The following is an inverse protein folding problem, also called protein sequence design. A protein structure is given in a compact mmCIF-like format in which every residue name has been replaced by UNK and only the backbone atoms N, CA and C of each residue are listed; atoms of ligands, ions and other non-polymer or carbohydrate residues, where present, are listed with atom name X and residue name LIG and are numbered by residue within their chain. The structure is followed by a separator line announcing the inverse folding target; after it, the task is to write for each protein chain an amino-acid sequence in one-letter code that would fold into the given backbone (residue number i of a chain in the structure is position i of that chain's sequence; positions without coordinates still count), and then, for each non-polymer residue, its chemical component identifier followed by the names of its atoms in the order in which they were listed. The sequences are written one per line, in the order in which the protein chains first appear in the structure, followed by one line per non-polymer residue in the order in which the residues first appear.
data_IF_372595000099
#
_entry.id   IF_372595000099
#
_cell.length_a   1.000
_cell.length_b   1.000
_cell.length_c   1.000
_cell.angle_alpha   90.00
_cell.angle_beta   90.00
_cell.angle_gamma   90.00
#
_symmetry.space_group_name_H-M   'P 1'
#
loop_
_entity.id
_entity.type
_entity.pdbx_description
1 polymer ?
#
# COMPACT_ATOMS: atom_id res chain seq x y z
N UNK A 1 18.43 47.20 8.59
CA UNK A 1 19.50 46.15 7.98
C UNK A 1 19.53 45.53 9.39
N UNK A 2 19.11 44.75 9.54
CA UNK A 2 18.95 43.60 10.63
C UNK A 2 18.97 42.05 10.34
N UNK A 3 20.13 41.41 10.70
CA UNK A 3 20.13 39.94 9.95
C UNK A 3 18.78 39.25 11.55
N UNK A 4 18.41 38.02 11.08
CA UNK A 4 18.43 37.07 11.88
C UNK A 4 18.53 35.84 10.99
N UNK A 5 19.11 34.94 11.56
CA UNK A 5 18.90 33.62 11.94
C UNK A 5 18.73 32.44 10.62
N UNK A 6 20.27 31.74 10.43
CA UNK A 6 20.67 30.09 10.48
C UNK A 6 19.34 29.67 10.79
N UNK A 7 18.58 29.04 9.57
CA UNK A 7 18.20 28.15 9.28
C UNK A 7 18.71 26.76 9.14
N UNK A 8 18.37 25.93 10.53
CA UNK A 8 18.79 24.88 10.80
C UNK A 8 19.03 24.37 9.23
N UNK A 9 20.77 23.14 9.34
CA UNK A 9 20.57 21.45 8.72
C UNK A 9 19.92 21.12 9.11
N UNK A 10 19.22 20.22 8.32
CA UNK A 10 17.76 18.90 8.81
C UNK A 10 17.09 18.57 7.65
N UNK A 11 17.48 19.44 6.35
CA UNK A 11 16.16 18.29 5.38
C UNK A 11 17.15 19.05 4.47
N UNK A 12 17.87 17.97 3.88
CA UNK A 12 18.43 17.57 2.64
C UNK A 12 18.55 15.84 2.67
N UNK A 13 17.76 15.55 1.46
CA UNK A 13 17.85 14.00 0.83
C UNK A 13 17.64 12.80 1.73
N UNK A 14 16.95 11.85 1.14
CA UNK A 14 16.82 10.28 0.67
C UNK A 14 15.69 10.41 -0.41
N UNK A 15 15.53 11.49 -0.90
CA UNK A 15 14.76 11.13 -2.56
C UNK A 15 15.28 10.58 -3.41
N UNK A 16 15.16 8.99 -3.53
CA UNK A 16 15.65 7.50 -4.62
C UNK A 16 15.61 8.39 -5.83
N UNK A 17 16.86 8.84 -6.47
CA UNK A 17 16.90 9.20 -7.80
C UNK A 17 16.08 8.19 -8.94
N UNK A 18 14.93 8.67 -8.85
CA UNK A 18 14.41 7.43 -10.28
C UNK A 18 14.49 7.51 -11.60
N UNK A 19 15.17 6.58 -12.53
CA UNK A 19 15.74 7.19 -13.59
C UNK A 19 14.58 6.81 -14.68
N UNK A 20 14.37 8.13 -14.68
CA UNK A 20 13.25 9.17 -16.01
C UNK A 20 12.96 8.01 -17.33
N UNK A 21 12.00 7.28 -17.35
CA UNK A 21 11.77 6.76 -18.26
C UNK A 21 11.90 7.42 -19.65
N UNK A 22 12.63 6.81 -20.43
CA UNK A 22 13.19 7.47 -22.33
C UNK A 22 12.92 6.34 -23.01
N UNK A 23 11.95 6.59 -24.04
CA UNK A 23 11.97 5.61 -25.28
C UNK A 23 12.86 5.75 -26.39
N UNK A 24 13.57 6.56 -26.18
CA UNK A 24 15.11 6.57 -27.10
C UNK A 24 16.33 5.49 -26.44
N UNK A 25 16.60 4.90 -25.06
CA UNK A 25 16.78 3.99 -24.05
C UNK A 25 16.63 2.87 -23.54
N UNK A 26 15.40 2.83 -24.26
CA UNK A 26 13.93 1.37 -24.14
C UNK A 26 14.21 1.17 -25.14
N UNK A 27 15.15 -0.37 -25.13
CA UNK A 27 15.64 -1.49 -25.64
C UNK A 27 13.92 -2.35 -26.47
N UNK A 28 13.16 -2.63 -25.01
CA UNK A 28 12.73 -2.90 -25.50
C UNK A 28 11.26 -2.75 -24.93
N UNK A 29 10.01 -3.35 -25.17
CA UNK A 29 8.50 -2.86 -24.50
C UNK A 29 8.57 -2.82 -22.83
N UNK A 30 8.09 -1.65 -22.12
CA UNK A 30 8.23 -1.49 -20.80
C UNK A 30 7.22 -1.11 -20.06
N UNK A 31 6.93 -1.67 -18.94
CA UNK A 31 5.52 -0.59 -18.05
C UNK A 31 6.13 0.47 -16.94
N UNK A 32 5.58 1.56 -17.25
CA UNK A 32 6.06 3.11 -16.48
C UNK A 32 4.96 3.19 -15.52
N UNK A 33 5.41 3.42 -14.49
CA UNK A 33 4.17 4.17 -13.34
C UNK A 33 4.69 5.75 -13.42
N UNK A 34 3.78 6.69 -13.03
CA UNK A 34 3.92 7.58 -12.44
C UNK A 34 5.00 7.75 -10.77
N UNK A 35 5.50 8.59 -11.04
CA UNK A 35 6.57 8.62 -9.77
C UNK A 35 5.86 9.49 -8.75
N UNK A 36 5.10 10.28 -8.35
CA UNK A 36 4.01 10.73 -7.68
C UNK A 36 3.29 10.04 -6.90
N UNK A 37 3.19 9.87 -5.78
CA UNK A 37 2.51 8.91 -4.91
C UNK A 37 1.28 9.36 -4.99
N UNK A 38 -0.10 7.82 -4.76
CA UNK A 38 -1.34 8.27 -5.19
C UNK A 38 -1.84 8.28 -6.46
N UNK A 39 -0.81 8.07 -7.76
CA UNK A 39 -1.15 8.07 -8.90
C UNK A 39 -1.34 6.72 -9.23
N UNK A 40 -2.58 6.24 -9.70
CA UNK A 40 -2.62 4.98 -10.16
C UNK A 40 -1.98 5.15 -12.02
N UNK A 41 -1.92 5.96 -12.42
CA UNK A 41 -1.32 5.94 -13.87
C UNK A 41 -0.32 5.20 -14.05
N UNK A 42 -0.01 4.49 -14.79
CA UNK A 42 0.68 3.34 -15.61
C UNK A 42 0.60 2.91 -17.18
N UNK A 43 1.85 2.84 -17.74
CA UNK A 43 1.26 2.47 -18.98
C UNK A 43 2.42 1.76 -19.75
N UNK A 44 2.40 1.03 -21.06
CA UNK A 44 3.31 0.54 -21.63
C UNK A 44 3.85 1.48 -22.58
N UNK A 45 5.42 1.55 -22.59
CA UNK A 45 6.47 2.01 -23.21
C UNK A 45 7.05 1.57 -24.29
N UNK A 46 6.61 1.80 -25.37
CA UNK A 46 7.62 1.51 -26.60
C UNK A 46 8.80 2.06 -27.01
N UNK A 47 9.90 1.40 -27.46
CA UNK A 47 10.55 1.94 -27.91
C UNK A 47 10.30 3.03 -29.19
N UNK A 48 11.30 4.12 -29.57
CA UNK A 48 11.18 4.74 -30.62
C UNK A 48 11.60 4.50 -31.69
N UNK A 49 10.44 3.87 -32.88
CA UNK A 49 10.82 3.31 -34.52
C UNK A 49 12.16 4.13 -35.14
N UNK A 50 12.22 5.41 -34.92
CA UNK A 50 12.86 6.45 -35.36
C UNK A 50 13.84 7.20 -33.90
N UNK A 51 15.80 6.87 -33.70
CA UNK A 51 15.98 7.10 -32.59
C UNK A 51 16.32 8.67 -32.36
N UNK A 52 16.25 9.44 -33.54
CA UNK A 52 17.21 11.02 -34.07
C UNK A 52 15.32 11.71 -34.32
N UNK A 53 14.21 11.41 -34.63
CA UNK A 53 12.93 12.45 -34.34
C UNK A 53 12.54 12.06 -32.93
N UNK A 54 11.98 12.51 -32.19
CA UNK A 54 10.52 12.10 -31.09
C UNK A 54 10.59 13.10 -30.14
N UNK A 55 9.22 13.89 -30.27
CA UNK A 55 8.22 14.39 -29.47
C UNK A 55 7.59 13.08 -28.78
N UNK A 56 7.58 13.52 -27.44
CA UNK A 56 7.39 12.35 -26.75
C UNK A 56 8.30 11.60 -25.97
N UNK A 57 9.76 11.55 -26.31
CA UNK A 57 11.05 11.08 -25.36
C UNK A 57 11.06 10.60 -24.29
N UNK A 58 10.30 11.12 -23.37
CA UNK A 58 10.17 10.96 -22.25
C UNK A 58 8.62 10.91 -21.53
N UNK A 59 8.02 9.70 -21.68
CA UNK A 59 6.37 9.56 -21.67
C UNK A 59 6.15 10.23 -19.91
N UNK A 60 4.94 11.23 -20.47
CA UNK A 60 4.43 11.46 -18.73
C UNK A 60 3.68 11.46 -18.21
N UNK A 61 3.24 11.75 -16.69
CA UNK A 61 1.94 10.73 -16.26
C UNK A 61 0.66 12.06 -16.49
N UNK A 62 -0.45 11.88 -17.60
CA UNK A 62 -1.54 12.59 -17.48
C UNK A 62 -2.33 13.57 -16.63
N UNK A 63 -2.02 13.25 -15.27
CA UNK A 63 -2.61 14.07 -14.56
C UNK A 63 -1.94 14.96 -13.63
N UNK A 64 -0.47 14.08 -13.75
CA UNK A 64 0.69 15.24 -12.79
C UNK A 64 1.86 16.02 -13.96
N UNK A 65 1.80 15.23 -15.30
CA UNK A 65 2.50 16.09 -16.26
C UNK A 65 4.21 16.19 -15.70
N UNK A 66 4.76 14.84 -15.00
CA UNK A 66 5.26 14.45 -14.27
C UNK A 66 6.47 12.83 -15.00
N UNK A 67 7.70 13.24 -15.75
CA UNK A 67 8.05 12.06 -16.53
C UNK A 67 7.86 10.56 -15.32
N UNK A 68 7.25 9.65 -16.07
CA UNK A 68 7.15 7.85 -15.57
C UNK A 68 8.61 7.35 -15.60
N UNK A 69 8.35 6.18 -14.27
CA UNK A 69 9.67 5.89 -13.54
C UNK A 69 9.01 4.25 -13.91
N UNK A 70 10.55 3.74 -13.96
CA UNK A 70 10.19 2.06 -14.60
C UNK A 70 9.36 1.48 -12.91
N UNK A 71 8.63 0.23 -12.85
CA UNK A 71 7.90 -0.18 -12.47
C UNK A 71 8.68 -0.85 -11.18
N UNK A 72 10.08 -1.58 -11.72
CA UNK A 72 11.03 -2.26 -10.45
C UNK A 72 12.34 -1.32 -10.26
N UNK A 73 11.79 -0.48 -10.23
CA UNK A 73 12.67 0.38 -9.78
C UNK A 73 11.76 1.39 -8.45
N UNK A 74 10.45 1.17 -8.61
CA UNK A 74 9.53 2.20 -7.50
C UNK A 74 8.75 0.91 -6.49
N UNK A 75 8.99 -0.57 -6.84
CA UNK A 75 7.75 -1.61 -6.19
C UNK A 75 8.80 -1.79 -4.54
N UNK A 76 9.87 -1.54 -4.57
CA UNK A 76 10.67 -1.51 -3.78
C UNK A 76 10.24 -0.75 -2.42
N UNK A 77 10.12 0.46 -2.50
CA UNK A 77 9.59 1.74 -2.05
C UNK A 77 8.40 1.52 -1.67
N UNK A 78 7.46 1.11 -2.56
CA UNK A 78 6.15 0.70 -1.90
C UNK A 78 6.03 -0.48 -0.69
N UNK A 79 6.91 -1.30 -0.32
CA UNK A 79 7.46 -2.44 0.04
C UNK A 79 7.67 -2.05 1.48
N UNK A 80 8.89 -1.19 1.74
CA UNK A 80 9.37 -0.38 2.22
C UNK A 80 8.27 0.38 2.88
N UNK A 81 7.18 0.91 2.24
CA UNK A 81 6.45 2.41 3.01
C UNK A 81 5.09 1.04 3.93
N UNK A 82 4.87 -0.37 2.81
CA UNK A 82 4.24 -1.17 3.66
C UNK A 82 3.71 -1.54 4.83
N UNK A 83 5.59 -1.78 4.40
CA UNK A 83 6.06 -2.81 5.74
C UNK A 83 5.73 -1.37 7.08
N UNK A 84 6.36 -0.55 6.48
CA UNK A 84 6.57 0.82 7.98
C UNK A 84 4.94 0.91 8.38
N UNK A 85 4.17 0.86 7.48
CA UNK A 85 2.56 1.11 7.80
C UNK A 85 1.77 -0.13 8.62
N UNK A 86 2.70 -1.54 8.30
CA UNK A 86 2.11 -2.35 9.37
C UNK A 86 2.74 -2.93 10.65
N UNK A 87 3.63 -2.21 10.61
CA UNK A 87 4.05 -2.11 12.39
C UNK A 87 4.71 -0.31 13.00
N UNK A 88 3.53 0.35 12.25
CA UNK A 88 3.56 1.70 13.41
C UNK A 88 2.64 1.72 14.19
N UNK A 89 2.80 2.67 15.19
CA UNK A 89 2.32 2.79 16.45
C UNK A 89 0.85 2.79 16.29
N UNK A 90 0.15 3.69 15.44
CA UNK A 90 -0.78 3.64 14.70
C UNK A 90 -1.49 2.49 14.46
N UNK A 91 -0.89 0.86 14.48
CA UNK A 91 -1.29 -0.16 14.32
C UNK A 91 -1.84 -1.09 15.52
N UNK A 92 -1.61 -0.17 16.50
CA UNK A 92 -1.82 -0.82 18.07
C UNK A 92 -3.25 -0.20 18.50
N UNK A 93 -4.42 -0.86 19.28
CA UNK A 93 -5.55 -0.49 19.61
C UNK A 93 -5.55 0.74 20.41
N UNK A 94 -6.74 1.77 19.91
CA UNK A 94 -6.46 3.39 20.09
C UNK A 94 -7.10 3.09 21.78
N UNK A 95 -5.88 4.45 22.53
CA UNK A 95 -6.07 4.49 24.42
C UNK A 95 -7.69 4.23 24.64
N UNK A 96 -8.55 5.25 24.01
CA UNK A 96 -10.25 5.00 24.40
C UNK A 96 -10.55 3.64 24.22
N UNK A 97 -10.57 2.97 23.48
CA UNK A 97 -11.16 1.53 23.23
C UNK A 97 -9.99 0.62 24.39
N UNK A 98 -9.02 0.83 24.43
CA UNK A 98 -8.50 0.17 25.26
C UNK A 98 -8.66 0.11 26.69
N UNK A 99 -9.14 1.52 27.39
CA UNK A 99 -9.74 2.35 28.60
C UNK A 99 -10.96 1.42 28.17
N UNK A 100 -12.04 1.71 27.71
CA UNK A 100 -13.15 1.29 27.44
C UNK A 100 -13.16 -0.89 27.84
N UNK A 101 -11.98 -0.98 26.71
CA UNK A 101 -12.16 -2.80 27.42
C UNK A 101 -11.76 -2.87 28.73
N UNK A 102 -10.44 -2.10 29.11
CA UNK A 102 -10.19 -2.21 30.98
C UNK A 102 -11.37 -2.13 31.87
N UNK A 103 -12.28 -1.23 31.58
CA UNK A 103 -13.50 -0.82 32.67
C UNK A 103 -14.43 -2.01 32.38
N UNK A 104 -14.54 -2.59 31.30
CA UNK A 104 -15.80 -3.04 31.41
C UNK A 104 -15.22 -4.69 31.32
N UNK A 105 -14.10 -5.43 30.80
CA UNK A 105 -13.56 -6.41 30.50
C UNK A 105 -12.49 -6.67 31.11
N UNK A 106 -12.02 -6.28 32.06
CA UNK A 106 -10.68 -6.19 32.70
C UNK A 106 -10.27 -7.84 32.66
N UNK A 107 -10.58 -8.90 32.81
CA UNK A 107 -9.83 -10.31 32.74
C UNK A 107 -9.26 -10.78 30.91
N UNK A 108 -10.21 -9.93 30.07
CA UNK A 108 -10.38 -10.07 28.54
C UNK A 108 -9.52 -8.64 28.09
N UNK A 109 -8.94 -7.97 28.76
CA UNK A 109 -7.72 -7.21 28.31
C UNK A 109 -6.81 -7.53 27.38
N UNK A 110 -6.02 -8.67 28.07
CA UNK A 110 -4.80 -8.79 27.68
C UNK A 110 -4.68 -10.13 26.70
N UNK A 111 -6.48 -10.77 26.31
CA UNK A 111 -5.99 -11.53 25.12
C UNK A 111 -6.91 -10.78 24.40
N UNK A 112 -7.39 -9.47 24.40
CA UNK A 112 -7.99 -8.65 23.20
C UNK A 112 -6.69 -7.90 22.67
N UNK A 113 -5.80 -7.63 23.49
CA UNK A 113 -4.27 -6.83 23.20
C UNK A 113 -3.36 -8.35 21.99
N UNK A 114 -3.41 -9.47 22.72
CA UNK A 114 -2.87 -10.07 21.92
C UNK A 114 -3.35 -10.31 20.38
N UNK A 115 -5.00 -10.73 20.80
CA UNK A 115 -5.94 -11.01 19.27
C UNK A 115 -5.71 -9.97 18.75
N UNK A 116 -5.41 -8.24 18.94
CA UNK A 116 -5.05 -7.66 17.87
C UNK A 116 -4.36 -7.48 17.04
N UNK A 117 -3.21 -7.46 18.29
CA UNK A 117 -1.61 -7.51 17.37
C UNK A 117 -1.26 -8.22 16.67
N UNK A 118 -2.28 -9.99 17.12
CA UNK A 118 -2.07 -11.06 16.03
C UNK A 118 -2.85 -10.58 14.85
N UNK A 119 -4.39 -9.77 14.81
CA UNK A 119 -4.59 -9.80 13.72
C UNK A 119 -3.96 -8.07 12.69
N UNK A 120 -3.47 -7.33 13.39
CA UNK A 120 -2.50 -6.56 12.74
C UNK A 120 -2.20 -6.92 11.07
N UNK A 121 -1.44 -7.75 11.47
CA UNK A 121 -0.82 -8.52 10.02
C UNK A 121 -1.86 -8.63 8.60
N UNK A 122 -3.28 -9.55 9.14
CA UNK A 122 -4.33 -9.96 7.97
C UNK A 122 -5.31 -8.83 7.64
N UNK A 123 -5.50 -7.96 9.24
CA UNK A 123 -6.50 -6.69 8.84
C UNK A 123 -5.99 -5.38 8.72
N UNK A 124 -4.51 -5.33 8.86
CA UNK A 124 -4.09 -3.85 8.22
C UNK A 124 -3.37 -4.35 6.78
N UNK A 125 -2.45 -5.42 7.20
CA UNK A 125 -1.50 -5.95 5.78
C UNK A 125 -2.14 -6.47 4.75
N UNK A 126 -3.28 -7.57 4.28
CA UNK A 126 -3.93 -8.38 3.54
C UNK A 126 -4.45 -7.15 2.26
N UNK A 127 -5.18 -5.99 2.66
CA UNK A 127 -5.58 -5.01 2.27
C UNK A 127 -4.59 -4.00 1.29
N UNK A 128 -3.49 -3.26 2.17
CA UNK A 128 -2.06 -3.07 1.42
C UNK A 128 -1.73 -3.93 -0.10
N UNK A 129 -1.32 -5.11 0.84
CA UNK A 129 -0.54 -5.25 -0.14
C UNK A 129 -0.79 -5.84 -1.78
N UNK A 130 -2.19 -6.76 -1.09
CA UNK A 130 -2.55 -7.35 -1.94
C UNK A 130 -3.07 -6.32 -3.10
N UNK A 131 -3.72 -5.13 -2.68
CA UNK A 131 -4.54 -4.41 -4.27
C UNK A 131 -3.49 -3.75 -4.83
N UNK A 132 -2.77 -3.57 -3.88
CA UNK A 132 -1.53 -2.80 -4.99
C UNK A 132 -0.74 -3.71 -5.73
N UNK A 133 -0.31 -5.08 -5.33
CA UNK A 133 0.82 -5.58 -6.00
C UNK A 133 -0.49 -6.99 -7.10
N UNK A 134 -1.86 -6.79 -6.66
CA UNK A 134 -2.65 -7.49 -7.80
C UNK A 134 -2.75 -5.96 -8.73
N UNK A 135 -2.72 -4.88 -8.72
CA UNK A 135 -2.94 -3.52 -9.43
C UNK A 135 -2.01 -3.87 -10.74
N UNK A 136 -1.25 -3.66 -9.99
CA UNK A 136 0.74 -3.74 -11.01
C UNK A 136 0.14 -4.97 -11.75
N UNK A 137 0.20 -6.09 -11.10
CA UNK A 137 0.70 -7.18 -11.73
C UNK A 137 -0.39 -7.61 -13.04
N UNK A 138 -1.88 -6.87 -12.56
CA UNK A 138 -2.86 -7.13 -13.55
C UNK A 138 -2.56 -6.38 -14.47
N UNK A 139 -1.81 -5.52 -14.40
CA UNK A 139 -1.46 -4.16 -15.58
C UNK A 139 -0.80 -4.63 -16.30
N UNK A 140 0.43 -4.95 -15.85
CA UNK A 140 1.52 -5.77 -16.44
C UNK A 140 0.91 -7.05 -17.52
N UNK A 141 -0.12 -7.95 -17.10
CA UNK A 141 -0.78 -9.03 -17.61
C UNK A 141 -2.38 -8.41 -18.54
N UNK A 142 -2.26 -7.38 -18.51
CA UNK A 142 -3.53 -6.42 -19.45
C UNK A 142 -2.41 -5.79 -20.65
N UNK A 143 -0.68 -5.83 -20.71
CA UNK A 143 -0.25 -5.37 -21.87
C UNK A 143 -0.36 -6.52 -22.41
N UNK A 144 -0.06 -7.81 -22.28
CA UNK A 144 0.03 -8.64 -22.75
C UNK A 144 -0.71 -9.32 -23.53
N UNK A 145 -0.94 -10.25 -25.03
CA UNK A 145 -1.72 -10.60 -25.98
C UNK A 145 -2.25 -12.53 -25.10
N UNK A 146 -3.26 -12.63 -25.58
CA UNK A 146 -3.34 -14.19 -24.94
C UNK A 146 -2.58 -15.10 -25.34
N UNK A 147 -1.92 -15.26 -26.45
CA UNK A 147 -0.96 -16.19 -26.91
C UNK A 147 0.24 -15.70 -26.04
N UNK A 148 0.60 -14.29 -25.89
CA UNK A 148 2.05 -14.70 -24.84
C UNK A 148 1.51 -15.03 -22.89
N UNK A 149 0.40 -14.41 -22.85
CA UNK A 149 0.45 -15.04 -21.75
C UNK A 149 0.02 -16.52 -21.58
N UNK A 150 -0.35 -17.00 -22.81
CA UNK A 150 -0.57 -18.64 -22.64
C UNK A 150 0.93 -19.24 -22.82
N UNK A 151 1.61 -18.50 -23.28
CA UNK A 151 3.20 -19.22 -23.69
C UNK A 151 4.20 -19.03 -22.39
N UNK A 152 4.19 -17.92 -21.33
CA UNK A 152 4.45 -17.93 -20.19
C UNK A 152 3.95 -18.88 -19.31
N UNK A 153 2.64 -19.28 -19.12
CA UNK A 153 2.09 -20.15 -18.65
C UNK A 153 2.53 -21.53 -18.27
N UNK A 154 3.15 -22.18 -19.75
CA UNK A 154 2.96 -23.19 -20.16
C UNK A 154 4.94 -23.38 -20.06
N UNK A 155 5.54 -22.47 -19.52
CA UNK A 155 7.11 -22.28 -19.57
C UNK A 155 7.90 -22.73 -20.62
N UNK A 156 7.20 -22.80 -21.67
CA UNK A 156 7.79 -22.57 -23.42
C UNK A 156 8.43 -21.84 -23.48
N UNK A 157 9.81 -22.12 -23.92
CA UNK A 157 11.06 -21.07 -24.33
C UNK A 157 10.43 -20.69 -26.03
N UNK A 158 9.77 -20.05 -26.20
CA UNK A 158 9.09 -19.08 -27.13
C UNK A 158 10.39 -18.53 -27.47
N UNK A 159 10.56 -18.06 -29.00
CA UNK A 159 11.45 -17.81 -29.11
C UNK A 159 11.84 -16.00 -28.52
N UNK A 160 12.43 -15.45 -27.73
CA UNK A 160 12.39 -14.69 -26.93
C UNK A 160 12.44 -13.17 -27.59
N UNK A 161 10.96 -13.04 -27.83
CA UNK A 161 10.38 -11.65 -28.19
C UNK A 161 10.72 -10.54 -26.74
N UNK A 162 11.11 -9.66 -27.05
CA UNK A 162 12.20 -8.86 -25.91
C UNK A 162 10.95 -8.52 -24.96
N UNK A 163 10.14 -8.13 -25.58
CA UNK A 163 8.65 -8.33 -24.42
C UNK A 163 8.46 -8.90 -23.50
N UNK A 164 9.02 -10.05 -23.18
CA UNK A 164 8.20 -11.49 -22.85
C UNK A 164 9.32 -10.91 -21.95
N UNK A 165 10.73 -10.73 -21.79
CA UNK A 165 11.93 -10.86 -20.90
C UNK A 165 11.66 -9.51 -20.43
N UNK A 166 11.18 -8.78 -20.44
CA UNK A 166 11.63 -7.04 -19.47
C UNK A 166 10.06 -7.46 -19.00
N UNK A 167 8.75 -7.93 -19.59
CA UNK A 167 7.70 -8.37 -18.67
C UNK A 167 7.98 -9.33 -17.81
N UNK A 168 8.48 -10.96 -17.86
CA UNK A 168 9.00 -11.69 -16.66
C UNK A 168 9.91 -10.90 -15.44
N UNK A 169 10.62 -10.14 -16.22
CA UNK A 169 12.10 -8.94 -15.18
C UNK A 169 11.06 -8.43 -14.21
N UNK A 170 9.53 -7.93 -14.88
CA UNK A 170 8.84 -6.87 -14.23
C UNK A 170 8.26 -7.68 -12.85
N UNK A 171 7.47 -9.28 -13.37
CA UNK A 171 6.98 -10.69 -12.56
C UNK A 171 7.68 -10.62 -11.59
N UNK A 172 8.94 -10.87 -12.22
CA UNK A 172 9.86 -11.29 -10.68
C UNK A 172 10.60 -10.75 -9.87
N UNK A 173 10.79 -9.55 -10.03
CA UNK A 173 10.72 -8.16 -9.22
C UNK A 173 9.58 -8.10 -8.46
N UNK A 174 8.26 -7.63 -8.87
CA UNK A 174 6.54 -7.94 -8.50
C UNK A 174 7.12 -9.77 -7.07
N UNK A 175 7.43 -10.79 -7.82
CA UNK A 175 7.56 -11.91 -6.62
C UNK A 175 8.35 -11.16 -6.12
N UNK A 176 9.92 -11.28 -5.90
CA UNK A 176 11.00 -10.72 -5.05
C UNK A 176 9.82 -10.30 -3.88
N UNK A 177 10.00 -9.22 -4.66
CA UNK A 177 8.96 -8.12 -3.61
C UNK A 177 8.07 -8.53 -2.34
N UNK A 178 7.24 -9.50 -2.98
CA UNK A 178 5.75 -9.90 -2.18
C UNK A 178 6.87 -11.01 -1.41
N UNK A 179 7.31 -11.81 -1.97
CA UNK A 179 8.39 -12.69 -1.08
C UNK A 179 9.08 -12.11 0.13
N UNK A 180 9.80 -10.53 0.34
CA UNK A 180 10.23 -10.05 0.98
C UNK A 180 8.93 -9.56 2.10
N UNK A 181 7.93 -9.47 1.58
CA UNK A 181 6.46 -8.93 2.33
C UNK A 181 6.37 -10.07 3.47
N UNK A 182 6.25 -11.25 2.62
CA UNK A 182 5.90 -12.63 3.41
C UNK A 182 6.29 -12.94 4.55
N UNK A 183 8.29 -12.81 3.98
CA UNK A 183 9.49 -13.17 4.79
C UNK A 183 9.31 -12.18 5.99
N UNK A 184 9.12 -10.64 6.13
CA UNK A 184 9.08 -10.22 7.31
C UNK A 184 7.37 -10.00 8.38
N UNK A 185 6.24 -10.71 7.48
CA UNK A 185 5.14 -10.75 7.92
C UNK A 185 5.19 -12.08 8.89
N UNK A 186 5.93 -13.26 8.63
CA UNK A 186 6.64 -14.64 9.43
C UNK A 186 7.57 -14.03 10.28
N UNK A 187 8.44 -13.33 10.23
CA UNK A 187 9.34 -12.90 11.31
C UNK A 187 8.49 -12.77 12.57
N UNK A 188 7.92 -11.53 12.09
CA UNK A 188 7.41 -10.81 12.81
C UNK A 188 6.33 -11.43 13.60
N UNK A 189 4.97 -12.19 12.88
CA UNK A 189 4.44 -12.75 13.69
C UNK A 189 4.73 -14.29 14.33
N UNK A 190 6.07 -14.72 14.38
CA UNK A 190 6.62 -15.86 15.63
C UNK A 190 7.20 -14.36 16.81
N UNK A 191 7.38 -13.30 16.73
CA UNK A 191 7.30 -12.79 17.81
C UNK A 191 6.42 -12.21 18.50
N UNK A 192 5.24 -11.62 17.95
CA UNK A 192 4.10 -11.10 18.62
C UNK A 192 3.45 -12.01 19.29
N UNK A 193 2.96 -13.36 19.14
CA UNK A 193 1.94 -14.12 19.56
C UNK A 193 2.37 -15.46 18.86
N UNK A 194 2.44 -16.42 19.96
CA UNK A 194 2.43 -18.06 19.69
C UNK A 194 0.46 -18.05 19.73
N UNK A 195 0.29 -18.21 18.04
CA UNK A 195 -1.23 -18.81 17.90
C UNK A 195 -1.94 -19.09 19.03
N UNK A 196 -0.94 -20.27 19.54
CA UNK A 196 -1.56 -21.30 20.72
C UNK A 196 -2.20 -20.51 22.03
N UNK A 197 -1.58 -19.05 22.19
CA UNK A 197 -2.35 -18.28 23.19
C UNK A 197 -3.05 -17.30 23.04
N UNK A 198 -3.89 -17.45 22.14
CA UNK A 198 -5.00 -16.73 21.67
C UNK A 198 -6.09 -16.98 22.01
N UNK A 199 -6.76 -16.76 22.73
CA UNK A 199 -8.13 -17.01 23.65
C UNK A 199 -9.42 -16.38 22.58
N UNK A 200 -10.97 -17.34 22.79
CA UNK A 200 -11.76 -16.65 21.85
C UNK A 200 -12.57 -15.22 22.95
N UNK A 201 -12.78 -14.30 22.33
CA UNK A 201 -13.71 -13.03 23.03
C UNK A 201 -14.96 -13.34 23.31
N UNK A 202 -15.28 -13.26 24.62
CA UNK A 202 -16.68 -13.49 25.20
C UNK A 202 -17.33 -12.60 23.97
N UNK A 203 -19.16 -13.31 24.14
CA UNK A 203 -20.16 -12.82 23.42
C UNK A 203 -20.19 -11.08 23.54
N UNK A 204 -20.10 -10.65 24.97
CA UNK A 204 -19.93 -9.42 24.84
C UNK A 204 -18.85 -8.73 24.39
N UNK A 205 -17.81 -8.74 24.25
CA UNK A 205 -16.96 -8.00 24.15
C UNK A 205 -17.10 -7.98 22.81
N UNK A 206 -17.61 -9.11 22.20
CA UNK A 206 -17.94 -9.06 20.38
C UNK A 206 -18.73 -8.24 20.11
N UNK A 207 -19.57 -8.32 21.08
CA UNK A 207 -20.80 -6.97 20.36
C UNK A 207 -20.60 -5.57 21.34
N UNK A 208 -19.48 -5.09 21.70
CA UNK A 208 -19.13 -4.01 22.53
C UNK A 208 -18.21 -3.83 20.77
N UNK A 209 -17.05 -4.48 20.80
CA UNK A 209 -16.31 -4.20 19.34
C UNK A 209 -17.32 -4.06 18.30
N UNK A 210 -17.95 -4.58 17.82
CA UNK A 210 -18.88 -4.23 16.91
C UNK A 210 -19.69 -2.73 17.04
N UNK A 211 -20.12 -2.71 18.38
CA UNK A 211 -20.26 -1.06 18.33
C UNK A 211 -19.55 -0.55 18.06
N UNK A 212 -18.33 -0.36 18.56
CA UNK A 212 -17.11 1.18 18.37
C UNK A 212 -17.20 0.53 17.09
N UNK A 213 -16.80 -0.26 16.48
CA UNK A 213 -16.38 -0.27 14.67
C UNK A 213 -17.95 0.78 13.94
N UNK A 214 -19.28 0.58 14.45
CA UNK A 214 -20.48 1.21 13.94
C UNK A 214 -20.20 2.83 14.24
N UNK A 215 -19.57 2.96 15.32
CA UNK A 215 -19.28 4.57 15.67
C UNK A 215 -18.38 5.30 14.70
N UNK A 216 -17.44 4.29 14.46
CA UNK A 216 -16.20 4.94 13.98
C UNK A 216 -16.57 4.59 12.49
N UNK A 217 -17.53 3.89 11.89
CA UNK A 217 -17.81 4.53 10.75
C UNK A 217 -18.62 5.72 10.26
N UNK A 218 -20.03 5.31 11.12
CA UNK A 218 -21.07 6.74 11.28
C UNK A 218 -19.81 8.15 11.21
N UNK A 219 -18.83 8.00 12.29
CA UNK A 219 -18.00 9.31 11.96
C UNK A 219 -17.05 9.56 10.98
N UNK A 220 -16.70 8.59 10.49
CA UNK A 220 -16.01 8.50 9.16
C UNK A 220 -16.69 9.36 7.66
N UNK A 221 -18.09 8.70 8.14
CA UNK A 221 -18.78 9.42 7.18
C UNK A 221 -19.08 10.70 7.31
N UNK A 222 -18.92 11.59 8.36
CA UNK A 222 -19.32 13.01 8.65
C UNK A 222 -17.63 13.61 8.03
N UNK A 223 -17.03 13.01 8.41
CA UNK A 223 -15.24 13.07 7.65
C UNK A 223 -15.46 13.13 6.15
N UNK A 224 -15.82 12.30 5.37
CA UNK A 224 -15.87 12.36 3.61
C UNK A 224 -16.85 13.52 3.38
N UNK A 225 -17.95 13.56 4.21
CA UNK A 225 -18.61 14.66 3.25
C UNK A 225 -17.96 16.19 3.71
N UNK A 226 -16.86 16.14 4.62
CA UNK A 226 -15.89 17.88 4.83
C UNK A 226 -15.16 17.21 3.33
N UNK A 227 -14.73 16.39 3.51
CA UNK A 227 -13.48 15.80 2.25
C UNK A 227 -13.99 16.57 1.16
N UNK A 228 -15.25 16.65 0.73
CA UNK A 228 -15.35 17.22 -0.44
C UNK A 228 -15.78 18.89 -0.50
N UNK A 229 -14.78 19.09 0.07
CA UNK A 229 -15.28 21.04 0.15
C UNK A 229 -13.90 21.38 0.59
N UNK A 230 -12.64 21.10 1.35
CA UNK A 230 -11.57 21.43 1.44
C UNK A 230 -10.68 20.08 0.96
N UNK A 231 -9.46 20.42 0.81
CA UNK A 231 -8.28 19.91 0.73
C UNK A 231 -7.40 19.25 1.85
N UNK A 232 -7.48 18.12 2.24
CA UNK A 232 -6.84 17.39 3.70
C UNK A 232 -5.59 17.74 3.59
N UNK A 233 -5.17 18.15 4.90
CA UNK A 233 -3.64 17.90 5.26
C UNK A 233 -3.16 16.25 5.00
N UNK A 234 -1.90 15.79 4.67
CA UNK A 234 -1.42 14.71 4.75
C UNK A 234 -1.76 14.05 6.53
N UNK A 235 -1.43 14.35 7.38
CA UNK A 235 -1.80 14.05 8.47
C UNK A 235 -3.53 13.55 8.83
N UNK A 236 -4.14 13.95 8.60
CA UNK A 236 -5.66 14.17 8.29
C UNK A 236 -6.11 12.81 7.44
N UNK A 237 -5.09 12.65 6.26
CA UNK A 237 -5.21 11.35 4.92
C UNK A 237 -4.83 10.18 6.02
N UNK A 238 -3.77 10.46 7.01
CA UNK A 238 -3.14 9.28 7.32
C UNK A 238 -3.86 8.65 8.80
N UNK A 239 -4.61 10.10 9.52
CA UNK A 239 -5.59 9.98 10.24
C UNK A 239 -6.90 8.92 10.18
N UNK A 240 -7.44 9.53 8.92
CA UNK A 240 -8.55 8.60 8.17
C UNK A 240 -8.61 7.01 7.77
N UNK A 241 -7.20 6.95 7.46
CA UNK A 241 -6.43 5.86 6.55
C UNK A 241 -6.09 4.68 7.78
N UNK A 242 -5.66 4.93 8.94
CA UNK A 242 -5.30 4.70 10.16
C UNK A 242 -7.05 3.63 11.05
N UNK A 243 -7.82 4.60 10.77
CA UNK A 243 -8.79 4.06 11.17
C UNK A 243 -9.55 3.01 10.63
N UNK A 244 -9.85 3.59 9.10
CA UNK A 244 -10.13 2.27 8.08
C UNK A 244 -9.33 0.99 8.77
N UNK A 245 -7.69 1.30 8.52
CA UNK A 245 -7.28 -0.02 9.08
C UNK A 245 -7.62 -0.73 9.86
N UNK A 246 -7.69 -0.17 11.11
CA UNK A 246 -8.03 -0.67 12.55
C UNK A 246 -9.84 -1.26 12.78
N UNK A 247 -9.80 -0.57 11.73
CA UNK A 247 -11.55 -1.45 11.37
C UNK A 247 -11.23 -2.91 10.96
N UNK A 248 -10.35 -2.45 9.71
CA UNK A 248 -9.66 -4.21 9.47
C UNK A 248 -9.45 -5.02 9.99
N UNK A 249 -8.37 -4.59 10.88
CA UNK A 249 -7.55 -5.04 12.40
C UNK A 249 -9.05 -5.82 13.50
N UNK A 250 -9.52 -4.88 13.71
CA UNK A 250 -11.28 -5.33 14.35
C UNK A 250 -11.93 -6.14 14.14
N UNK A 251 -11.66 -6.37 12.43
CA UNK A 251 -12.83 -7.37 11.48
C UNK A 251 -12.17 -8.67 11.62
N UNK A 252 -10.85 -8.60 11.45
CA UNK A 252 -10.70 -10.25 11.46
C UNK A 252 -10.16 -10.61 12.76
N UNK A 253 -10.18 -9.72 13.70
CA UNK A 253 -10.29 -10.13 15.29
C UNK A 253 -11.76 -11.11 15.77
N UNK A 254 -12.86 -10.20 14.92
CA UNK A 254 -13.91 -10.92 14.90
C UNK A 254 -14.01 -11.95 14.50
N UNK A 255 -13.30 -12.53 13.13
CA UNK A 255 -13.47 -14.12 12.57
C UNK A 255 -14.22 -13.43 11.28
N UNK A 256 -14.20 -12.09 10.43
CA UNK A 256 -14.99 -11.32 9.65
C UNK A 256 -13.77 -10.98 8.83
N UNK A 257 -14.45 -11.11 7.17
CA UNK A 257 -13.60 -10.54 6.54
C UNK A 257 -13.09 -9.13 6.91
N UNK A 258 -11.42 -8.56 6.76
CA UNK A 258 -11.08 -7.34 7.08
C UNK A 258 -11.83 -6.47 6.27
N UNK A 259 -12.42 -6.73 4.75
CA UNK A 259 -12.76 -5.81 3.95
C UNK A 259 -14.36 -5.57 4.29
N UNK A 260 -14.42 -4.45 4.47
CA UNK A 260 -15.87 -3.61 4.62
C UNK A 260 -16.58 -3.45 3.49
N UNK A 261 -17.61 -3.51 2.86
CA UNK A 261 -18.12 -2.82 1.90
C UNK A 261 -18.45 -1.66 1.20
N UNK A 262 -18.50 -1.12 2.94
CA UNK A 262 -18.91 0.62 3.03
C UNK A 262 -17.61 1.07 2.67
N UNK A 263 -16.54 0.56 3.51
CA UNK A 263 -14.74 1.01 3.36
C UNK A 263 -14.13 0.85 2.09
N UNK A 264 -14.84 -0.21 1.29
CA UNK A 264 -14.33 0.05 -0.63
C UNK A 264 -15.37 1.00 -0.86
N UNK A 265 -16.41 1.94 -0.74
CA UNK A 265 -16.64 2.76 -0.94
C UNK A 265 -15.69 4.28 -0.83
N UNK A 266 -15.12 4.21 -0.11
CA UNK A 266 -14.49 5.24 0.96
C UNK A 266 -13.46 5.97 -0.29
N UNK A 267 -13.33 5.68 -1.83
CA UNK A 267 -12.48 6.04 -2.70
C UNK A 267 -11.03 6.07 -2.15
N UNK A 268 -10.67 6.03 -1.38
CA UNK A 268 -9.36 6.20 -1.18
C UNK A 268 -8.48 5.20 -1.99
N UNK A 269 -7.97 5.48 -2.79
CA UNK A 269 -7.24 4.05 -3.62
C UNK A 269 -6.15 3.24 -2.65
N UNK A 270 -5.69 2.27 -2.95
CA UNK A 270 -3.93 1.75 -2.59
C UNK A 270 -2.80 2.75 -2.54
N UNK A 271 -2.79 3.60 -3.62
CA UNK A 271 -2.14 4.43 -3.93
C UNK A 271 -2.01 5.34 -3.18
N UNK A 272 -3.36 6.08 -2.71
CA UNK A 272 -3.30 7.55 -1.60
C UNK A 272 -2.84 7.42 -0.62
N UNK A 273 -3.46 5.90 0.09
CA UNK A 273 -2.98 5.05 1.19
C UNK A 273 -1.65 4.81 1.14
N UNK A 274 -0.87 5.07 0.19
CA UNK A 274 0.71 4.99 0.25
C UNK A 274 1.59 6.05 0.61
N UNK A 275 1.04 7.05 0.05
CA UNK A 275 1.42 8.67 -0.35
C UNK A 275 1.83 8.82 1.20
N UNK A 276 0.45 9.15 1.86
CA UNK A 276 0.43 9.25 3.44
C UNK A 276 2.05 8.65 3.95
N UNK A 277 1.92 7.38 3.58
CA UNK A 277 2.61 6.68 4.54
C UNK A 277 4.32 6.74 4.30
N UNK A 278 4.09 6.85 2.96
CA UNK A 278 5.94 7.46 2.49
C UNK A 278 6.80 8.46 2.70
N UNK A 279 5.57 9.10 2.58
CA UNK A 279 5.71 10.80 3.26
C UNK A 279 6.40 11.01 5.02
N UNK A 280 5.99 9.84 5.40
CA UNK A 280 6.24 9.41 7.06
C UNK A 280 7.44 8.55 7.53
N UNK A 281 8.15 8.30 6.28
CA UNK A 281 9.10 7.25 6.62
C UNK A 281 9.90 8.56 6.36
N UNK A 282 11.00 8.24 7.62
CA UNK A 282 12.01 9.13 7.90
C UNK A 282 13.32 8.99 7.41
#
# INVERSE_FOLDING_TARGET
IRNPKKTTRGEIDFMKAYTNVSRKTVREDRVAICPNFGCEFMTRVKPLKLRFFGFGKYPKCKKHHIPLVYVNERIGDFVDAALACLFDKAGLPQQELIEGIKSRFPHETTPFIEGWVYCIIIGRGASIVSYYMDSVSNTYLKQLTKKQIKALKKGESSKPNLVNKAIRHGMDEITIQYTRILKHLRVHSKIFSEYENLKPLSKNLRNFLKEWQKEIIKGSEVIKSLENKTELTLKEIKSNYDKILNIGTCRSLLGLNPENKEIKKSKVTAFDRFSAYHEFIP
#
